data_IF_901018668982
#
_entry.id   IF_901018668982
#
_cell.length_a   1.000
_cell.length_b   1.000
_cell.length_c   1.000
_cell.angle_alpha   90.00
_cell.angle_beta   90.00
_cell.angle_gamma   90.00
#
_symmetry.space_group_name_H-M   'P 1'
#
loop_
_entity.id
_entity.type
_entity.pdbx_description
1 polymer ?
#
# COMPACT_ATOMS: atom_id res chain seq x y z
N UNK A 1 -8.76 -28.48 -11.88
CA UNK A 1 -8.40 -27.21 -11.88
C UNK A 1 -6.81 -27.23 -11.09
N UNK A 2 -6.16 -26.63 -12.39
CA UNK A 2 -4.45 -26.93 -11.46
C UNK A 2 -4.26 -25.70 -11.00
N UNK A 3 -3.37 -26.05 -9.79
CA UNK A 3 -2.99 -25.03 -8.57
C UNK A 3 -3.14 -22.98 -9.29
N UNK A 4 -2.29 -23.28 -10.39
CA UNK A 4 -2.13 -21.66 -10.97
C UNK A 4 -3.26 -21.32 -11.60
N UNK A 5 -4.44 -22.40 -11.91
CA UNK A 5 -5.98 -21.95 -12.48
C UNK A 5 -6.31 -21.15 -10.78
N UNK A 6 -6.50 -21.97 -9.79
CA UNK A 6 -6.62 -21.54 -8.66
C UNK A 6 -5.91 -20.02 -8.17
N UNK A 7 -5.00 -19.73 -8.07
CA UNK A 7 -4.31 -18.66 -7.77
C UNK A 7 -4.89 -17.44 -8.38
N UNK A 8 -4.93 -17.53 -9.68
CA UNK A 8 -6.25 -16.29 -10.61
C UNK A 8 -7.32 -16.00 -10.50
N UNK A 9 -8.41 -17.53 -10.57
CA UNK A 9 -9.66 -17.56 -9.92
C UNK A 9 -10.31 -16.53 -8.59
N UNK A 10 -9.71 -16.96 -7.74
CA UNK A 10 -10.06 -16.55 -6.44
C UNK A 10 -9.56 -14.85 -6.24
N UNK A 11 -8.77 -14.28 -6.77
CA UNK A 11 -9.21 -12.68 -6.85
C UNK A 11 -10.02 -12.38 -7.48
N UNK A 12 -10.29 -12.76 -8.70
CA UNK A 12 -11.17 -12.45 -9.75
C UNK A 12 -12.50 -12.65 -9.24
N UNK A 13 -12.64 -13.78 -8.47
CA UNK A 13 -13.90 -14.10 -7.96
C UNK A 13 -14.92 -12.57 -6.94
N UNK A 14 -13.62 -12.64 -6.46
CA UNK A 14 -13.21 -12.32 -5.26
C UNK A 14 -13.73 -10.10 -5.69
N UNK A 15 -13.26 -9.96 -6.82
CA UNK A 15 -13.66 -8.76 -7.41
C UNK A 15 -14.75 -8.22 -7.85
N UNK A 16 -15.02 -9.44 -8.93
CA UNK A 16 -16.34 -9.56 -9.48
C UNK A 16 -17.99 -9.63 -7.69
N UNK A 17 -17.20 -10.32 -7.31
CA UNK A 17 -18.62 -10.40 -6.16
C UNK A 17 -18.55 -8.52 -5.45
N UNK A 18 -17.38 -8.38 -5.25
CA UNK A 18 -17.15 -6.92 -4.49
C UNK A 18 -17.79 -6.26 -5.45
N UNK A 19 -17.95 -6.31 -6.61
CA UNK A 19 -18.48 -4.71 -7.54
C UNK A 19 -19.77 -5.26 -7.70
N UNK A 20 -20.55 -6.34 -7.90
CA UNK A 20 -21.64 -6.95 -7.70
C UNK A 20 -22.17 -6.54 -6.06
N UNK A 21 -21.84 -6.98 -5.30
CA UNK A 21 -22.37 -6.68 -3.92
C UNK A 21 -22.36 -4.64 -4.00
N UNK A 22 -21.31 -4.37 -4.61
CA UNK A 22 -21.35 -2.65 -4.56
C UNK A 22 -22.63 -2.32 -5.37
N UNK A 23 -23.01 -2.95 -6.71
CA UNK A 23 -24.32 -2.41 -7.80
C UNK A 23 -25.88 -2.63 -6.43
N UNK A 24 -25.24 -3.90 -6.07
CA UNK A 24 -26.61 -4.22 -5.35
C UNK A 24 -27.35 -3.26 -4.27
N UNK A 25 -26.00 -2.50 -3.16
CA UNK A 25 -26.03 -1.80 -2.52
C UNK A 25 -26.14 -0.40 -2.78
N UNK A 26 -26.14 -0.15 -4.26
CA UNK A 26 -26.44 1.67 -5.05
C UNK A 26 -28.01 1.17 -5.56
N UNK A 27 -28.34 -0.33 -6.16
CA UNK A 27 -29.97 0.02 -6.41
C UNK A 27 -30.72 -0.18 -4.95
N UNK A 28 -30.42 -0.52 -3.91
CA UNK A 28 -31.48 -0.98 -2.27
C UNK A 28 -31.49 1.08 -2.18
N UNK A 29 -30.37 1.43 -2.11
CA UNK A 29 -30.21 3.19 -2.37
C UNK A 29 -31.35 3.89 -3.25
N UNK A 30 -31.61 3.47 -4.30
CA UNK A 30 -32.23 4.29 -5.52
C UNK A 30 -31.32 4.67 -6.25
N UNK A 31 -29.87 4.22 -6.34
CA UNK A 31 -28.81 5.13 -7.57
C UNK A 31 -29.05 4.04 -8.40
N UNK A 32 -28.66 4.41 -9.70
CA UNK A 32 -28.11 3.69 -10.76
C UNK A 32 -26.85 3.05 -11.10
N UNK A 33 -26.57 2.09 -10.80
CA UNK A 33 -25.15 0.98 -10.53
C UNK A 33 -24.50 1.16 -11.95
N UNK A 34 -25.56 0.59 -12.74
CA UNK A 34 -25.05 0.45 -14.00
C UNK A 34 -24.02 2.01 -14.59
N UNK A 35 -25.36 3.11 -14.98
CA UNK A 35 -24.49 4.50 -14.89
C UNK A 35 -23.39 4.90 -13.86
N UNK A 36 -23.42 4.43 -12.76
CA UNK A 36 -22.34 4.93 -11.75
C UNK A 36 -21.07 4.22 -12.45
N UNK A 37 -21.12 2.92 -12.26
CA UNK A 37 -19.58 2.03 -12.85
C UNK A 37 -19.29 2.75 -14.57
N UNK A 38 -20.48 2.94 -15.08
CA UNK A 38 -20.23 3.63 -16.96
C UNK A 38 -18.93 4.90 -16.31
N UNK A 39 -19.73 5.89 -15.31
CA UNK A 39 -19.05 6.74 -15.20
C UNK A 39 -17.91 7.07 -14.57
N UNK A 40 -17.47 6.07 -13.36
CA UNK A 40 -16.56 5.66 -13.13
C UNK A 40 -15.37 4.64 -13.65
N UNK A 41 -15.60 4.06 -15.12
CA UNK A 41 -14.56 3.48 -16.04
C UNK A 41 -14.26 4.99 -16.86
N UNK A 42 -15.39 5.85 -17.43
CA UNK A 42 -15.05 6.93 -18.24
C UNK A 42 -14.38 7.77 -17.44
N UNK A 43 -14.22 8.05 -16.23
CA UNK A 43 -13.34 9.15 -15.78
C UNK A 43 -12.03 8.25 -15.60
N UNK A 44 -12.01 7.35 -15.34
CA UNK A 44 -10.41 6.05 -15.21
C UNK A 44 -9.82 6.19 -16.61
N UNK A 45 -10.32 6.49 -17.52
CA UNK A 45 -9.86 5.88 -18.76
C UNK A 45 -9.98 6.75 -19.88
N UNK A 46 -11.23 7.66 -19.95
CA UNK A 46 -11.69 8.37 -20.65
C UNK A 46 -10.81 9.59 -21.37
N UNK A 47 -9.79 10.17 -20.58
CA UNK A 47 -8.38 10.22 -21.12
C UNK A 47 -7.30 10.20 -20.27
N UNK A 48 -6.00 10.86 -21.46
CA UNK A 48 -4.91 10.64 -21.14
C UNK A 48 -4.52 10.73 -19.03
N UNK A 49 -5.10 11.80 -18.76
CA UNK A 49 -5.33 12.35 -17.69
C UNK A 49 -5.19 11.21 -16.38
N UNK A 50 -6.63 10.68 -16.47
CA UNK A 50 -7.32 9.57 -15.90
C UNK A 50 -6.19 8.31 -16.00
N UNK A 51 -5.81 8.18 -16.39
CA UNK A 51 -4.13 7.25 -17.01
C UNK A 51 -3.35 7.33 -16.20
N UNK A 52 -3.21 8.53 -16.24
CA UNK A 52 -2.49 8.74 -15.74
C UNK A 52 -2.03 9.50 -14.19
N UNK A 53 -3.20 9.44 -13.69
CA UNK A 53 -3.98 9.55 -12.32
C UNK A 53 -4.00 8.12 -11.49
N UNK A 54 -4.18 6.90 -12.26
CA UNK A 54 -4.04 5.38 -12.08
C UNK A 54 -2.93 5.03 -11.93
N UNK A 55 -1.49 5.79 -12.77
CA UNK A 55 -0.22 5.35 -12.17
C UNK A 55 0.26 5.71 -11.67
N UNK A 56 -0.17 7.30 -10.63
CA UNK A 56 0.29 8.10 -9.51
C UNK A 56 0.04 7.39 -8.58
N UNK A 57 -1.55 6.92 -8.52
CA UNK A 57 -1.94 6.12 -7.27
C UNK A 57 -1.48 4.66 -6.94
N UNK A 58 -0.82 4.30 -7.94
CA UNK A 58 -0.80 2.85 -8.18
C UNK A 58 0.86 2.95 -7.19
N UNK A 59 1.98 3.96 -7.65
CA UNK A 59 2.87 4.37 -6.76
C UNK A 59 3.10 3.51 -5.37
N UNK A 60 2.40 4.39 -4.52
CA UNK A 60 2.27 4.20 -3.34
C UNK A 60 1.81 2.94 -2.73
N UNK A 61 0.43 2.98 -3.87
CA UNK A 61 -0.11 1.17 -2.84
C UNK A 61 0.71 0.36 -3.42
N UNK A 62 1.56 0.32 -4.44
CA UNK A 62 2.63 -1.23 -4.80
C UNK A 62 3.65 -1.25 -3.67
N UNK A 63 4.43 0.10 -3.44
CA UNK A 63 5.83 -0.01 -2.01
C UNK A 63 4.84 -0.31 -0.98
N UNK A 64 3.53 0.46 -0.23
CA UNK A 64 2.90 0.01 0.91
C UNK A 64 2.68 -1.60 0.78
N UNK A 65 2.46 -2.01 -0.37
CA UNK A 65 1.83 -3.96 -0.15
C UNK A 65 2.78 -4.53 -0.65
N UNK A 66 3.92 -4.17 -1.12
CA UNK A 66 5.29 -5.14 -1.51
C UNK A 66 5.55 -4.95 0.56
N UNK A 67 5.36 -3.95 1.31
CA UNK A 67 6.03 -3.88 2.46
C UNK A 67 5.27 -4.93 3.58
N UNK A 68 3.45 -4.70 3.04
CA UNK A 68 2.64 -6.18 3.74
C UNK A 68 3.32 -7.34 2.74
N UNK A 69 3.74 -7.79 2.11
CA UNK A 69 3.90 -8.86 1.43
C UNK A 69 5.03 -9.68 1.72
N UNK A 70 6.06 -8.68 2.35
CA UNK A 70 7.47 -9.32 3.00
C UNK A 70 6.94 -9.96 4.17
N UNK A 71 6.45 -8.65 5.23
CA UNK A 71 5.87 -9.35 6.62
C UNK A 71 5.03 -10.50 6.44
N UNK A 72 3.66 -10.82 5.79
CA UNK A 72 3.05 -11.94 5.94
C UNK A 72 3.65 -12.62 5.49
N UNK A 73 4.70 -12.89 4.69
CA UNK A 73 5.61 -13.99 4.35
C UNK A 73 6.00 -14.49 5.30
N UNK A 74 6.79 -13.47 6.24
CA UNK A 74 7.32 -14.04 7.43
C UNK A 74 6.50 -14.08 8.32
N UNK A 75 5.20 -14.60 8.84
CA UNK A 75 4.45 -15.43 8.90
C UNK A 75 3.91 -13.92 10.13
N UNK A 76 4.04 -12.60 9.80
CA UNK A 76 3.29 -11.41 10.08
C UNK A 76 2.66 -10.47 9.72
N UNK A 77 1.62 -10.06 10.79
CA UNK A 77 0.60 -9.14 9.97
C UNK A 77 0.83 -7.75 10.31
N UNK A 78 1.49 -7.10 9.47
CA UNK A 78 1.99 -5.65 9.81
C UNK A 78 0.83 -4.55 9.43
N UNK A 79 -0.02 -4.57 10.84
CA UNK A 79 -1.09 -3.66 10.44
C UNK A 79 -0.52 -2.24 10.47
N UNK A 80 0.75 -1.87 10.85
CA UNK A 80 1.63 -0.44 11.17
C UNK A 80 2.16 0.41 10.01
N UNK A 81 1.16 0.06 8.57
CA UNK A 81 1.83 0.44 7.48
C UNK A 81 1.48 1.89 7.40
N UNK A 82 0.23 2.07 7.72
CA UNK A 82 -0.11 3.80 8.04
C UNK A 82 0.64 4.77 8.12
N UNK A 83 1.23 4.53 9.79
CA UNK A 83 2.00 5.39 10.24
C UNK A 83 3.55 4.84 9.98
N UNK A 84 3.94 3.74 9.59
CA UNK A 84 5.10 3.60 8.61
C UNK A 84 5.44 4.23 7.66
N UNK A 85 4.58 5.24 6.50
CA UNK A 85 3.75 5.68 5.88
C UNK A 85 4.17 6.92 6.01
N UNK A 86 3.52 7.58 7.40
CA UNK A 86 3.37 8.94 7.81
C UNK A 86 4.74 9.38 8.27
N UNK A 87 5.01 8.43 8.71
CA UNK A 87 6.76 8.80 9.24
C UNK A 87 7.76 9.19 7.94
N UNK A 88 7.49 8.32 7.29
CA UNK A 88 8.48 8.48 5.46
C UNK A 88 7.79 9.69 5.02
N UNK A 89 6.92 10.25 4.75
CA UNK A 89 6.26 11.60 4.51
C UNK A 89 6.78 12.62 5.09
N UNK A 90 6.49 12.27 6.52
CA UNK A 90 6.76 13.91 7.37
C UNK A 90 8.14 14.00 7.21
N UNK A 91 8.99 13.05 7.50
CA UNK A 91 10.80 13.42 7.40
C UNK A 91 11.28 13.76 6.31
N UNK A 92 10.98 13.05 5.11
CA UNK A 92 11.16 13.45 3.83
C UNK A 92 10.90 14.87 3.60
N UNK A 93 9.56 15.30 3.60
CA UNK A 93 9.06 16.67 3.88
C UNK A 93 9.68 17.75 4.39
N UNK A 94 10.03 17.08 5.67
CA UNK A 94 10.94 18.23 6.56
C UNK A 94 12.00 18.62 6.12
N UNK A 95 12.79 17.23 5.41
CA UNK A 95 14.39 17.20 4.92
C UNK A 95 14.10 17.76 3.88
N UNK A 96 13.31 18.05 2.86
CA UNK A 96 13.17 19.03 1.63
C UNK A 96 12.81 20.51 1.83
N UNK A 97 12.12 20.64 2.98
CA UNK A 97 12.04 22.02 2.90
C UNK A 97 12.88 22.98 3.57
N UNK A 98 13.94 21.71 4.46
CA UNK A 98 15.22 22.57 5.15
C UNK A 98 16.23 22.80 4.38
N UNK A 99 16.12 22.43 2.96
CA UNK A 99 17.66 22.17 1.96
C UNK A 99 16.97 22.97 1.01
N UNK A 100 16.32 23.83 1.12
CA UNK A 100 15.57 24.46 -0.34
C UNK A 100 16.85 24.83 -1.89
N UNK A 101 18.17 24.66 -1.70
CA UNK A 101 19.11 24.91 -2.61
C UNK A 101 19.91 23.52 -3.06
N UNK A 102 19.08 22.20 -2.21
CA UNK A 102 20.07 20.88 -2.69
C UNK A 102 19.62 20.67 -3.82
N UNK A 103 20.92 20.48 -5.09
CA UNK A 103 20.15 20.16 -6.28
C UNK A 103 19.51 18.77 -6.40
N UNK A 104 18.30 18.69 -7.27
CA UNK A 104 17.57 17.69 -7.52
C UNK A 104 17.81 16.08 -7.26
N UNK A 105 18.83 15.44 -8.07
CA UNK A 105 19.11 14.23 -8.02
C UNK A 105 19.78 13.65 -6.80
N UNK A 106 19.76 14.31 -5.94
CA UNK A 106 20.72 14.36 -4.31
C UNK A 106 19.47 14.80 -3.34
N UNK A 107 18.63 15.48 -3.35
CA UNK A 107 17.66 15.73 -3.15
C UNK A 107 16.53 14.50 -3.14
N UNK A 108 16.06 13.85 -4.25
CA UNK A 108 15.79 12.80 -4.54
C UNK A 108 15.91 11.74 -4.18
N UNK A 109 17.47 11.59 -4.12
CA UNK A 109 18.09 10.33 -3.19
C UNK A 109 18.12 10.69 -1.85
N UNK A 110 18.09 11.58 -1.49
CA UNK A 110 18.16 11.57 0.29
C UNK A 110 16.37 11.21 0.90
N UNK A 111 15.83 12.39 0.16
CA UNK A 111 14.36 11.96 0.13
C UNK A 111 13.93 10.41 0.47
N UNK A 112 14.65 9.60 -0.45
CA UNK A 112 14.18 8.12 -0.27
C UNK A 112 14.94 7.46 0.72
N UNK A 113 15.83 7.71 0.58
CA UNK A 113 16.58 7.37 1.87
C UNK A 113 16.35 7.55 3.13
N UNK A 114 16.17 8.59 3.74
CA UNK A 114 14.91 9.19 4.52
C UNK A 114 13.98 8.42 4.92
N UNK A 115 13.56 8.06 4.06
CA UNK A 115 12.03 7.67 3.88
C UNK A 115 11.98 6.38 4.52
N UNK A 116 13.08 5.60 3.70
CA UNK A 116 13.19 3.96 3.92
C UNK A 116 13.54 3.74 5.16
N UNK A 117 14.58 4.94 5.79
CA UNK A 117 15.08 5.07 7.31
C UNK A 117 13.68 5.08 8.12
N UNK A 118 13.02 5.92 7.62
CA UNK A 118 11.77 6.49 8.92
C UNK A 118 10.70 5.24 8.99
N UNK A 119 10.21 4.58 7.79
CA UNK A 119 9.68 3.90 7.83
C UNK A 119 9.79 2.24 8.62
N UNK A 120 11.53 2.51 7.81
CA UNK A 120 11.98 1.27 8.16
C UNK A 120 12.56 1.00 10.12
N UNK A 121 12.34 1.89 10.61
CA UNK A 121 12.64 2.19 12.41
C UNK A 121 11.64 2.05 13.01
N UNK A 122 9.95 2.83 12.62
CA UNK A 122 9.14 2.42 12.89
C UNK A 122 8.72 1.06 12.94
N UNK A 123 8.95 0.44 11.62
CA UNK A 123 8.92 -1.27 11.42
C UNK A 123 9.77 -2.18 12.63
N UNK A 124 10.84 -1.48 12.92
CA UNK A 124 11.83 -2.22 14.01
C UNK A 124 11.09 -2.45 14.98
N UNK A 125 10.18 -1.56 15.55
CA UNK A 125 10.22 -1.71 16.93
C UNK A 125 8.64 -2.74 17.29
N UNK A 126 7.91 -2.70 16.20
CA UNK A 126 7.29 -3.86 16.21
C UNK A 126 7.23 -5.21 16.14
N UNK A 127 8.89 -5.25 15.38
CA UNK A 127 9.87 -6.38 14.80
C UNK A 127 10.71 -7.01 16.11
N UNK A 128 11.07 -5.86 17.18
CA UNK A 128 12.10 -6.18 17.81
C UNK A 128 11.28 -6.84 19.43
N UNK A 129 10.30 -6.08 19.51
CA UNK A 129 8.92 -6.52 20.47
C UNK A 129 8.40 -8.08 20.15
N UNK A 130 7.94 -8.28 19.49
CA UNK A 130 7.93 -9.63 18.77
C UNK A 130 8.43 -10.93 18.79
N UNK A 131 9.36 -10.40 18.33
CA UNK A 131 11.11 -11.17 18.53
C UNK A 131 11.47 -11.52 19.91
N UNK A 132 11.28 -10.47 20.69
CA UNK A 132 12.33 -10.68 21.70
C UNK A 132 11.10 -10.74 23.24
N UNK A 133 9.88 -10.13 23.12
CA UNK A 133 9.24 -9.95 23.92
C UNK A 133 7.58 -11.33 23.74
N UNK A 134 7.61 -12.02 22.59
CA UNK A 134 6.56 -12.46 21.82
C UNK A 134 5.37 -11.61 22.14
N UNK A 135 5.59 -10.12 22.10
CA UNK A 135 4.11 -9.10 21.62
C UNK A 135 3.49 -9.51 20.58
N UNK A 136 1.72 -9.30 20.56
CA UNK A 136 0.81 -9.40 19.72
C UNK A 136 1.60 -8.04 18.41
N UNK A 137 2.01 -8.61 17.82
CA UNK A 137 3.11 -8.06 16.62
C UNK A 137 1.65 -6.73 16.04
N UNK A 138 0.09 -7.45 16.00
CA UNK A 138 -1.05 -6.89 15.51
C UNK A 138 -1.52 -5.44 16.30
N UNK A 139 -1.39 -5.96 17.29
CA UNK A 139 -1.41 -4.94 18.75
C UNK A 139 -0.51 -3.42 19.01
N UNK A 140 0.32 -4.66 18.94
CA UNK A 140 1.98 -3.15 18.77
C UNK A 140 1.83 -2.21 17.23
N UNK A 141 1.52 -2.68 16.21
CA UNK A 141 1.58 -2.04 15.01
C UNK A 141 0.27 -1.09 15.32
N UNK A 142 -0.85 -1.85 15.33
CA UNK A 142 -2.18 -0.81 15.55
C UNK A 142 -1.71 0.39 16.77
N UNK A 143 -0.98 -0.03 17.72
CA UNK A 143 -0.76 1.25 18.52
C UNK A 143 0.46 2.29 17.76
N UNK A 144 1.10 1.85 17.14
CA UNK A 144 2.30 2.54 16.64
C UNK A 144 1.48 3.43 15.16
N UNK A 145 0.47 2.98 14.84
CA UNK A 145 -0.24 3.89 13.90
C UNK A 145 -0.47 5.59 14.67
N UNK A 146 -0.97 5.41 15.75
CA UNK A 146 -1.50 6.00 16.89
C UNK A 146 -0.48 6.90 16.99
N UNK A 147 0.68 6.57 18.09
CA UNK A 147 1.35 6.81 18.20
C UNK A 147 2.92 7.94 17.26
N UNK A 148 2.94 7.11 15.47
CA UNK A 148 3.01 7.97 14.68
C UNK A 148 1.97 9.37 14.28
N UNK A 149 0.99 9.12 14.46
CA UNK A 149 -0.20 10.02 14.00
C UNK A 149 0.02 11.23 14.84
N UNK A 150 -0.03 11.13 16.15
CA UNK A 150 -0.12 12.10 17.04
C UNK A 150 1.50 12.64 17.38
N UNK A 151 2.20 12.25 17.34
CA UNK A 151 3.91 12.62 17.58
C UNK A 151 4.28 13.00 16.01
N UNK A 152 4.06 12.53 14.82
CA UNK A 152 4.05 13.45 13.53
C UNK A 152 3.12 15.21 13.81
N UNK A 153 1.83 15.06 14.13
CA UNK A 153 1.31 15.85 14.34
C UNK A 153 1.87 16.79 14.78
N UNK A 154 1.86 16.54 16.64
CA UNK A 154 2.83 17.40 17.23
C UNK A 154 4.55 17.82 16.38
N UNK A 155 5.19 17.03 15.97
CA UNK A 155 6.76 17.43 15.33
C UNK A 155 6.32 18.24 13.95
N UNK A 156 5.36 18.34 13.23
CA UNK A 156 4.22 19.44 12.37
C UNK A 156 4.53 20.71 12.78
N UNK A 157 3.69 20.71 14.31
CA UNK A 157 3.56 22.34 14.70
C UNK A 157 4.66 23.07 15.44
N UNK A 158 5.85 21.88 15.62
CA UNK A 158 7.03 22.34 15.75
C UNK A 158 8.39 22.95 14.51
N UNK A 159 7.28 23.17 12.88
CA UNK A 159 8.13 23.60 12.19
C UNK A 159 8.17 24.87 12.44
N UNK A 160 9.50 25.06 11.75
CA UNK A 160 9.71 26.62 11.87
C UNK A 160 8.93 27.33 10.56
N UNK A 161 8.17 28.40 11.64
CA UNK A 161 6.88 29.62 10.47
C UNK A 161 7.21 29.70 9.00
N UNK A 162 8.37 30.01 8.89
CA UNK A 162 8.92 30.04 7.71
C UNK A 162 8.34 28.94 6.52
N UNK A 163 8.47 27.28 7.04
CA UNK A 163 8.00 26.50 6.18
C UNK A 163 6.42 26.30 6.57
N UNK A 164 5.33 26.87 7.03
CA UNK A 164 3.99 26.95 7.28
C UNK A 164 3.35 28.19 6.30
N UNK A 165 2.43 27.17 5.77
CA UNK A 165 1.46 28.16 4.78
C UNK A 165 0.27 28.47 5.79
N UNK A 166 -0.38 27.19 6.73
CA UNK A 166 -1.55 27.45 7.43
C UNK A 166 -0.55 26.92 9.05
N UNK A 167 -2.06 27.30 9.94
CA UNK A 167 -1.45 26.46 11.30
C UNK A 167 -1.17 24.99 10.86
N UNK A 168 -1.74 24.45 9.89
CA UNK A 168 -2.16 22.32 10.26
C UNK A 168 -1.09 22.22 9.05
N UNK A 169 -0.66 23.09 7.57
CA UNK A 169 -0.11 22.67 6.93
C UNK A 169 1.28 23.82 6.34
N UNK A 170 2.41 22.87 5.65
CA UNK A 170 3.50 23.53 5.25
C UNK A 170 3.34 24.22 4.05
N UNK A 171 4.13 25.00 3.33
CA UNK A 171 4.24 25.55 2.01
C UNK A 171 4.66 23.80 0.87
N UNK A 172 4.52 24.45 0.02
CA UNK A 172 4.30 23.32 -1.44
C UNK A 172 6.45 23.27 -0.88
N UNK A 173 6.97 22.10 -1.48
CA UNK A 173 8.46 21.69 -0.99
C UNK A 173 8.71 22.31 -2.34
N UNK A 174 10.01 22.58 -2.75
CA UNK A 174 10.49 23.06 -4.03
C UNK A 174 10.35 22.03 -4.99
N UNK A 175 10.78 22.89 -6.32
CA UNK A 175 10.95 22.14 -7.58
C UNK A 175 12.03 20.87 -7.93
N UNK A 176 12.85 21.14 -7.03
CA UNK A 176 14.10 20.49 -6.69
C UNK A 176 13.91 19.12 -5.90
N UNK A 177 12.47 18.77 -5.08
CA UNK A 177 12.22 17.89 -3.87
C UNK A 177 10.94 17.31 -4.38
N UNK A 178 10.04 17.73 -5.65
CA UNK A 178 8.99 17.03 -6.03
C UNK A 178 9.19 16.22 -6.71
N UNK A 179 8.56 14.76 -6.86
CA UNK A 179 8.44 13.56 -7.14
C UNK A 179 8.00 13.88 -8.87
N UNK A 180 7.11 14.84 -9.23
CA UNK A 180 6.27 15.56 -10.24
C UNK A 180 7.84 15.66 -11.18
N UNK A 181 7.23 15.61 -12.50
CA UNK A 181 8.36 15.93 -13.57
C UNK A 181 7.64 16.46 -14.73
N UNK A 182 8.58 17.36 -15.11
CA UNK A 182 7.25 18.05 -16.23
C UNK A 182 7.25 17.19 -17.53
N UNK A 183 8.41 16.55 -18.37
CA UNK A 183 8.02 15.43 -19.04
C UNK A 183 7.00 14.30 -18.42
N UNK A 184 6.49 14.22 -17.54
CA UNK A 184 5.58 12.88 -17.16
C UNK A 184 4.13 13.73 -17.20
N UNK A 185 4.33 14.84 -16.85
CA UNK A 185 3.15 16.16 -16.96
C UNK A 185 1.82 16.24 -18.22
N UNK A 186 3.23 15.94 -19.46
CA UNK A 186 3.19 17.01 -21.04
C UNK A 186 2.82 15.25 -21.24
N UNK A 187 3.14 14.04 -21.26
CA UNK A 187 2.91 12.89 -21.28
C UNK A 187 1.69 12.16 -20.99
N UNK A 188 0.73 12.88 -20.09
CA UNK A 188 -0.11 12.41 -19.25
C UNK A 188 -0.83 13.59 -19.43
N UNK A 189 -1.29 14.82 -20.34
CA UNK A 189 -2.16 15.79 -20.51
C UNK A 189 -2.42 16.34 -19.11
N UNK A 190 -1.24 17.09 -18.37
CA UNK A 190 -0.96 17.37 -17.29
C UNK A 190 -1.61 16.38 -15.80
N UNK A 191 -1.49 15.49 -15.43
CA UNK A 191 -1.67 14.39 -14.67
C UNK A 191 -1.06 14.79 -13.86
N UNK A 192 -1.09 14.36 -12.17
CA UNK A 192 -0.35 14.57 -10.91
C UNK A 192 0.98 12.97 -11.36
N UNK A 193 1.21 12.49 -12.13
CA UNK A 193 2.04 11.25 -12.33
C UNK A 193 3.16 11.38 -11.97
N UNK A 194 3.76 10.86 -11.68
CA UNK A 194 4.94 11.36 -10.68
C UNK A 194 6.18 9.80 -10.82
N UNK A 195 7.34 10.36 -10.69
CA UNK A 195 8.77 9.46 -10.72
C UNK A 195 8.48 7.81 -9.65
N UNK A 196 7.37 8.14 -9.07
CA UNK A 196 7.20 6.97 -7.91
C UNK A 196 7.00 5.63 -8.25
N UNK A 197 5.98 5.93 -9.38
CA UNK A 197 5.72 4.59 -10.63
C UNK A 197 6.94 3.66 -10.59
N UNK A 198 8.28 4.37 -10.82
CA UNK A 198 9.16 3.90 -11.24
C UNK A 198 9.90 3.23 -10.35
N UNK A 199 9.94 3.71 -8.61
CA UNK A 199 10.18 3.35 -7.50
C UNK A 199 9.41 1.73 -7.10
N UNK A 200 8.09 2.01 -7.64
CA UNK A 200 7.53 0.93 -7.55
C UNK A 200 7.73 -0.07 -8.41
N UNK A 201 8.15 -0.20 -9.58
CA UNK A 201 8.35 -1.24 -10.15
C UNK A 201 10.15 -1.36 -10.10
N UNK A 202 10.59 -0.87 -9.87
CA UNK A 202 11.88 -1.22 -9.56
C UNK A 202 11.47 -2.11 -8.05
N UNK A 203 11.34 -1.65 -7.05
CA UNK A 203 10.69 -2.45 -5.84
C UNK A 203 10.15 -3.65 -5.84
N UNK A 204 9.02 -3.78 -7.07
CA UNK A 204 8.91 -4.93 -7.11
C UNK A 204 9.82 -6.43 -8.01
N UNK A 205 10.52 -5.64 -8.91
CA UNK A 205 12.27 -6.50 -9.24
C UNK A 205 12.60 -7.22 -8.04
N UNK A 206 13.12 -6.28 -7.09
CA UNK A 206 13.65 -6.36 -5.79
C UNK A 206 13.41 -7.18 -5.24
N UNK A 207 12.12 -6.61 -4.29
CA UNK A 207 11.71 -7.96 -3.80
C UNK A 207 11.21 -9.14 -4.45
N UNK A 208 10.69 -9.11 -5.63
CA UNK A 208 10.80 -10.64 -6.18
C UNK A 208 11.81 -11.15 -5.78
N UNK A 209 13.10 -10.46 -6.46
CA UNK A 209 14.42 -11.23 -6.28
C UNK A 209 14.88 -11.52 -5.13
N UNK A 210 14.90 -10.58 -3.99
CA UNK A 210 14.66 -10.85 -2.59
C UNK A 210 14.16 -12.61 -2.22
N UNK A 211 12.54 -12.53 -2.38
CA UNK A 211 11.97 -13.53 -1.88
C UNK A 211 12.20 -14.62 -2.70
N UNK A 212 12.62 -14.69 -3.90
CA UNK A 212 12.94 -15.83 -4.69
C UNK A 212 14.03 -16.51 -4.43
N UNK A 213 15.05 -15.42 -5.02
CA UNK A 213 16.55 -15.72 -5.51
C UNK A 213 17.56 -15.45 -3.76
N UNK A 214 17.09 -15.09 -2.84
CA UNK A 214 17.84 -14.98 -1.57
C UNK A 214 17.87 -15.99 -0.73
N UNK A 215 19.25 -16.32 -0.01
CA UNK A 215 18.69 -16.72 1.31
C UNK A 215 18.29 -16.10 2.55
N UNK A 216 17.85 -14.97 2.32
CA UNK A 216 17.04 -13.80 3.43
C UNK A 216 15.90 -14.23 2.88
N UNK A 217 15.38 -14.03 1.51
CA UNK A 217 13.84 -15.22 1.09
C UNK A 217 13.75 -16.53 1.45
N UNK A 218 14.45 -16.83 1.14
CA UNK A 218 14.44 -18.21 1.70
C UNK A 218 14.23 -18.81 3.38
N UNK A 219 14.99 -18.08 4.40
CA UNK A 219 15.01 -17.27 5.75
C UNK A 219 13.31 -17.02 5.97
N UNK A 220 13.10 -15.69 5.22
CA UNK A 220 11.33 -15.33 5.47
C UNK A 220 10.71 -16.39 5.03
N UNK A 221 10.37 -16.96 3.98
CA UNK A 221 9.39 -18.09 3.95
C UNK A 221 9.47 -18.89 4.88
N UNK A 222 10.92 -19.44 5.33
CA UNK A 222 10.93 -20.85 6.40
C UNK A 222 10.00 -20.40 7.61
N UNK A 223 10.46 -19.24 8.21
CA UNK A 223 10.43 -18.64 9.88
C UNK A 223 9.01 -18.56 9.50
N UNK A 224 8.37 -18.21 8.55
CA UNK A 224 6.99 -17.66 8.12
C UNK A 224 5.85 -19.01 8.18
N UNK A 225 6.83 -20.14 7.64
CA UNK A 225 5.94 -21.38 7.94
C UNK A 225 5.98 -22.44 9.26
N UNK A 226 7.15 -22.15 9.44
CA UNK A 226 7.46 -22.50 10.70
C UNK A 226 8.22 -22.11 12.03
N UNK A 227 8.30 -20.84 13.03
CA UNK A 227 9.46 -20.55 13.41
C UNK A 227 10.34 -21.57 14.17
N UNK A 228 9.87 -22.24 14.88
CA UNK A 228 10.64 -23.36 15.92
C UNK A 228 11.42 -24.25 14.84
N UNK A 229 10.84 -24.37 13.92
CA UNK A 229 11.15 -25.52 12.63
C UNK A 229 12.74 -24.86 12.43
N UNK A 230 12.03 -23.82 11.86
CA UNK A 230 13.64 -23.04 11.47
C UNK A 230 14.66 -22.60 12.04
N UNK A 231 14.50 -22.81 13.61
CA UNK A 231 15.60 -22.37 14.27
C UNK A 231 16.17 -23.99 14.60
N UNK A 232 15.86 -24.92 14.59
CA UNK A 232 16.25 -26.37 14.46
C UNK A 232 16.70 -26.56 13.06
N UNK A 233 17.14 -25.81 12.36
CA UNK A 233 17.72 -25.20 10.92
C UNK A 233 18.64 -24.90 10.96
N UNK A 234 18.89 -23.76 12.07
CA UNK A 234 19.94 -22.96 12.17
C UNK A 234 19.41 -21.57 11.73
N UNK A 235 18.03 -21.48 11.39
CA UNK A 235 17.64 -20.25 11.10
C UNK A 235 17.44 -19.29 12.49
N UNK A 236 17.93 -17.97 12.45
CA UNK A 236 17.77 -17.21 13.48
C UNK A 236 16.72 -16.70 13.00
N UNK A 237 15.56 -17.23 13.93
CA UNK A 237 13.97 -17.08 13.40
C UNK A 237 13.64 -15.56 14.08
N UNK A 238 14.02 -14.96 15.27
CA UNK A 238 14.67 -13.22 15.88
C UNK A 238 14.93 -12.31 14.79
N UNK A 239 15.97 -12.59 14.12
CA UNK A 239 16.95 -11.68 13.17
C UNK A 239 16.18 -11.91 11.92
N UNK A 240 15.09 -12.65 11.59
CA UNK A 240 14.71 -12.52 10.18
C UNK A 240 13.37 -12.09 10.56
N UNK A 241 12.63 -12.23 11.45
CA UNK A 241 11.63 -11.83 11.94
C UNK A 241 11.77 -9.85 11.91
N UNK A 242 12.89 -9.57 12.42
CA UNK A 242 13.12 -7.89 12.46
C UNK A 242 13.68 -7.86 11.76
N UNK A 243 14.18 -7.81 10.62
CA UNK A 243 14.68 -7.73 9.64
C UNK A 243 13.30 -7.81 8.26
N UNK A 244 12.60 -8.32 8.64
CA UNK A 244 11.07 -8.74 7.95
C UNK A 244 10.50 -7.13 8.00
N UNK A 245 10.24 -6.62 9.31
CA UNK A 245 9.65 -5.83 9.48
C UNK A 245 10.35 -4.16 9.31
N UNK A 246 11.10 -4.35 9.42
CA UNK A 246 12.14 -3.35 9.21
C UNK A 246 12.02 -3.12 7.42
N UNK A 247 11.88 -3.68 6.65
CA UNK A 247 12.17 -4.00 5.10
C UNK A 247 10.23 -3.51 4.99
N UNK A 248 9.58 -4.47 5.47
CA UNK A 248 7.96 -4.08 5.51
C UNK A 248 7.99 -2.30 5.96
N UNK A 249 8.80 -1.87 6.77
CA UNK A 249 8.49 -0.36 7.34
C UNK A 249 9.19 0.62 6.39
N UNK A 250 10.33 0.29 5.54
CA UNK A 250 11.17 0.47 4.64
C UNK A 250 10.60 0.90 3.41
N UNK A 251 9.80 0.02 2.92
CA UNK A 251 8.94 0.43 1.44
C UNK A 251 7.63 1.10 2.01
N UNK A 252 6.48 0.87 2.78
CA UNK A 252 5.75 1.94 3.41
C UNK A 252 6.00 3.27 3.57
N UNK A 253 7.60 3.01 4.27
CA UNK A 253 7.50 4.38 4.07
C UNK A 253 8.46 5.27 2.98
N UNK A 254 8.65 4.62 2.05
CA UNK A 254 9.15 5.54 0.66
C UNK A 254 7.74 5.24 0.06
N UNK A 255 6.49 4.41 0.20
CA UNK A 255 5.08 4.49 -0.15
C UNK A 255 4.58 5.97 0.56
N UNK A 256 4.52 6.37 1.77
CA UNK A 256 4.50 7.69 2.15
C UNK A 256 4.96 9.47 1.53
N UNK A 257 6.48 8.55 1.07
CA UNK A 257 7.33 9.82 0.83
C UNK A 257 6.84 9.81 -0.86
N UNK A 258 6.67 9.21 -1.63
CA UNK A 258 6.11 9.52 -2.97
C UNK A 258 4.24 9.89 -3.05
N UNK A 259 3.60 9.46 -2.03
CA UNK A 259 2.43 10.13 -1.51
C UNK A 259 2.45 11.67 -1.59
N UNK A 260 3.60 12.02 -0.67
CA UNK A 260 4.00 13.19 0.05
C UNK A 260 4.42 14.10 -0.64
N UNK A 261 5.48 13.68 -1.44
CA UNK A 261 6.47 14.53 -2.26
C UNK A 261 6.21 14.91 -4.17
N UNK A 262 5.28 13.45 -4.14
CA UNK A 262 4.96 12.69 -5.30
C UNK A 262 3.41 13.58 -5.62
N UNK A 263 2.38 13.32 -4.40
CA UNK A 263 0.95 13.95 -5.20
C UNK A 263 0.41 15.00 -4.35
N UNK A 264 0.51 15.34 -2.75
CA UNK A 264 0.73 16.35 -2.15
C UNK A 264 1.18 17.56 -2.34
N UNK A 265 3.10 17.16 -2.29
CA UNK A 265 3.81 18.60 -2.60
C UNK A 265 3.93 19.00 -1.27
N UNK A 266 3.44 18.99 -0.17
CA UNK A 266 3.58 19.64 1.29
C UNK A 266 3.44 17.92 2.04
N UNK A 267 3.49 18.88 3.26
CA UNK A 267 3.34 18.02 4.95
C UNK A 267 1.98 18.72 5.50
N UNK A 268 1.00 18.26 5.67
CA UNK A 268 0.14 18.49 6.82
C UNK A 268 -0.21 17.52 7.63
N UNK A 269 -1.19 18.32 8.65
CA UNK A 269 -1.40 17.96 9.96
C UNK A 269 -2.63 16.71 9.73
N UNK A 270 -2.95 15.09 10.24
CA UNK A 270 -3.21 14.24 9.66
C UNK A 270 -4.75 14.07 11.07
N UNK A 271 -5.93 14.14 10.71
CA UNK A 271 -6.88 13.67 11.32
C UNK A 271 -7.30 12.24 12.04
N UNK A 272 -6.44 11.15 10.95
CA UNK A 272 -6.63 9.71 10.96
C UNK A 272 -5.71 9.34 10.15
N UNK A 273 -5.20 8.09 10.82
CA UNK A 273 -4.34 7.54 10.16
C UNK A 273 -4.41 7.16 8.33
N UNK A 274 -3.24 7.50 7.69
CA UNK A 274 -3.45 7.03 6.13
C UNK A 274 -4.15 6.36 5.45
N UNK A 275 -5.13 6.61 4.92
CA UNK A 275 -5.75 5.55 4.20
C UNK A 275 -5.01 4.28 3.00
N UNK A 276 -3.76 5.05 2.51
CA UNK A 276 -3.29 4.01 1.40
C UNK A 276 -2.66 3.35 1.99
N UNK A 277 -2.05 3.47 3.54
CA UNK A 277 -1.41 2.08 4.27
C UNK A 277 -2.64 0.75 3.91
N UNK A 278 -3.73 1.08 4.20
CA UNK A 278 -5.00 0.41 4.51
C UNK A 278 -5.39 -0.50 3.40
N UNK A 279 -4.95 0.33 2.34
CA UNK A 279 -5.67 0.19 0.75
C UNK A 279 -4.38 -0.28 -0.12
N UNK A 280 -3.01 -0.33 0.85
CA UNK A 280 -1.55 -1.07 0.15
C UNK A 280 -1.98 -2.40 0.80
N UNK A 281 -2.34 -2.61 1.79
CA UNK A 281 -2.65 -4.24 2.73
C UNK A 281 -3.31 -4.89 2.05
N UNK A 282 -4.64 -4.31 1.27
CA UNK A 282 -5.57 -4.72 0.30
C UNK A 282 -5.15 -4.93 -0.47
N UNK A 283 -4.68 -4.47 -1.51
CA UNK A 283 -3.76 -4.41 -2.50
C UNK A 283 -2.75 -5.75 -2.37
N UNK A 284 -1.83 -6.20 -1.61
CA UNK A 284 -1.28 -7.29 -0.88
C UNK A 284 -2.18 -8.32 -1.02
N UNK A 285 -2.90 -8.63 -0.07
CA UNK A 285 -4.21 -9.09 0.33
C UNK A 285 -4.79 -10.11 -1.38
N UNK A 286 -5.27 -9.09 -1.90
CA UNK A 286 -5.89 -9.59 -3.00
C UNK A 286 -5.01 -10.14 -4.28
N UNK A 287 -3.46 -9.69 -4.26
CA UNK A 287 -2.31 -10.29 -4.58
C UNK A 287 -2.01 -11.84 -4.30
N UNK A 288 -2.74 -12.12 -3.25
CA UNK A 288 -2.04 -13.00 -2.40
C UNK A 288 -0.51 -13.12 -2.33
N UNK A 289 0.12 -12.30 -1.51
CA UNK A 289 1.32 -11.75 -1.35
C UNK A 289 2.22 -11.70 -2.20
N UNK A 290 1.97 -11.71 -3.73
CA UNK A 290 2.67 -12.16 -5.04
C UNK A 290 3.75 -10.73 -5.02
N UNK A 291 4.70 -10.40 -5.23
CA UNK A 291 5.23 -9.23 -6.00
C UNK A 291 4.47 -8.73 -7.00
N UNK A 292 4.67 -9.59 -8.20
CA UNK A 292 4.25 -9.51 -9.32
C UNK A 292 2.13 -8.98 -9.52
N UNK A 293 1.68 -9.68 -8.80
CA UNK A 293 -0.12 -9.88 -8.16
C UNK A 293 0.01 -8.77 -7.88
N UNK A 294 1.07 -8.04 -6.91
CA UNK A 294 0.45 -6.51 -6.46
C UNK A 294 0.50 -5.35 -7.50
N UNK A 295 0.94 -5.43 -8.84
CA UNK A 295 1.05 -4.33 -9.22
C UNK A 295 -0.21 -4.42 -10.37
N UNK A 296 -0.71 -5.72 -10.35
CA UNK A 296 -2.28 -6.09 -10.94
C UNK A 296 -3.30 -5.51 -10.32
N UNK A 297 -3.37 -5.61 -8.95
CA UNK A 297 -4.02 -5.48 -7.58
C UNK A 297 -4.15 -4.02 -7.31
N UNK A 298 -2.95 -3.31 -7.16
CA UNK A 298 -2.65 -1.79 -7.24
C UNK A 298 -3.46 -0.97 -8.39
N UNK A 299 -3.30 -1.72 -9.64
CA UNK A 299 -4.13 -1.32 -10.94
C UNK A 299 -5.44 -1.26 -10.86
N UNK A 300 -5.87 -2.06 -10.58
CA UNK A 300 -7.63 -2.13 -9.89
C UNK A 300 -8.00 -1.28 -9.02
N UNK A 301 -7.27 -0.57 -7.78
CA UNK A 301 -7.67 0.11 -6.52
C UNK A 301 -7.43 1.32 -7.07
N UNK A 302 -6.31 1.27 -7.97
CA UNK A 302 -5.54 2.97 -8.40
C UNK A 302 -7.20 3.32 -9.85
N UNK A 303 -7.59 2.63 -10.67
CA UNK A 303 -8.74 2.49 -11.19
C UNK A 303 -10.35 3.00 -10.34
N UNK A 304 -10.03 2.25 -9.07
CA UNK A 304 -11.27 2.61 -8.60
C UNK A 304 -11.43 3.93 -7.33
N UNK A 305 -10.22 4.22 -7.83
CA UNK A 305 -9.89 5.31 -6.43
C UNK A 305 -10.09 6.83 -7.10
N UNK A 306 -9.22 6.22 -8.84
CA UNK A 306 -9.80 7.55 -9.81
C UNK A 306 -11.06 7.89 -10.15
N UNK A 307 -11.44 6.27 -10.45
CA UNK A 307 -13.28 7.03 -10.99
C UNK A 307 -13.96 7.19 -10.10
N UNK A 308 -13.82 7.08 -8.83
CA UNK A 308 -15.01 7.45 -7.94
C UNK A 308 -15.34 8.73 -8.11
N UNK A 309 -14.83 9.54 -7.80
CA UNK A 309 -15.50 11.22 -8.03
C UNK A 309 -15.91 11.16 -9.45
N UNK A 310 -15.76 10.62 -10.44
CA UNK A 310 -16.94 10.33 -12.08
C UNK A 310 -18.47 9.86 -11.28
N UNK A 311 -18.25 8.81 -10.43
CA UNK A 311 -19.58 8.55 -9.93
C UNK A 311 -20.70 9.69 -9.77
N UNK A 312 -20.18 10.53 -9.49
CA UNK A 312 -21.03 12.25 -8.75
C UNK A 312 -21.89 12.25 -10.14
N UNK A 313 -21.33 11.94 -11.40
CA UNK A 313 -21.87 12.27 -12.36
C UNK A 313 -23.37 11.77 -12.48
N UNK A 314 -23.61 10.68 -12.19
CA UNK A 314 -24.94 9.95 -12.34
C UNK A 314 -25.48 10.09 -10.85
N UNK A 315 -25.15 11.12 -9.77
CA UNK A 315 -25.84 11.24 -8.68
C UNK A 315 -25.73 10.51 -7.85
N UNK A 316 -24.18 8.95 -7.56
CA UNK A 316 -23.92 8.46 -7.03
C UNK A 316 -22.55 8.96 -6.26
N UNK A 317 -22.84 8.56 -4.86
CA UNK A 317 -21.55 9.30 -3.80
C UNK A 317 -20.83 8.37 -3.79
N UNK A 318 -19.59 9.80 -4.40
CA UNK A 318 -18.06 8.37 -4.00
C UNK A 318 -17.27 7.31 -3.25
N UNK A 319 -18.11 7.89 -1.94
CA UNK A 319 -17.82 7.06 -1.14
C UNK A 319 -18.76 5.87 -1.07
N UNK A 320 -19.46 5.49 -2.05
CA UNK A 320 -19.81 4.00 -2.77
C UNK A 320 -19.02 3.08 -3.06
N UNK A 321 -17.96 3.67 -3.72
CA UNK A 321 -16.51 2.88 -3.66
C UNK A 321 -16.13 2.65 -2.91
N UNK A 322 -16.08 3.06 -1.93
CA UNK A 322 -15.72 2.60 -0.75
C UNK A 322 -15.81 1.42 -0.09
N UNK A 323 -16.88 1.09 -0.40
CA UNK A 323 -18.16 0.11 -0.33
C UNK A 323 -17.82 -1.07 -0.98
N UNK A 324 -17.27 -1.08 -2.37
CA UNK A 324 -16.81 -1.68 -2.98
C UNK A 324 -15.49 -2.30 -2.96
N UNK A 325 -14.90 -1.27 -2.77
CA UNK A 325 -13.28 -1.88 -2.13
C UNK A 325 -13.65 -2.50 -0.86
N UNK A 326 -14.22 -2.47 0.11
CA UNK A 326 -14.47 -3.20 1.38
C UNK A 326 -14.56 -4.31 1.13
N UNK A 327 -15.99 -4.56 0.04
CA UNK A 327 -16.15 -6.04 -0.06
C UNK A 327 -15.40 -6.37 -0.99
N UNK A 328 -14.83 -6.17 -1.83
CA UNK A 328 -13.36 -6.73 -2.64
C UNK A 328 -12.55 -7.55 -1.41
N UNK A 329 -12.06 -6.41 -0.72
CA UNK A 329 -10.64 -7.03 0.60
C UNK A 329 -11.87 -7.92 1.56
N UNK A 330 -12.91 -7.74 1.53
CA UNK A 330 -13.57 -8.99 2.21
C UNK A 330 -14.28 -9.95 2.17
N UNK A 331 -14.40 -10.41 0.47
CA UNK A 331 -14.36 -11.88 0.06
C UNK A 331 -12.58 -12.11 -0.52
N UNK A 332 -11.90 -11.37 -0.73
CA UNK A 332 -10.75 -11.55 -0.65
C UNK A 332 -10.22 -12.49 0.74
N UNK A 333 -10.09 -11.95 2.15
CA UNK A 333 -9.63 -12.56 2.69
C UNK A 333 -10.80 -13.71 3.16
N UNK A 334 -12.05 -14.13 3.16
CA UNK A 334 -12.85 -15.43 2.83
C UNK A 334 -12.78 -16.16 1.70
N UNK A 335 -11.51 -15.90 1.34
CA UNK A 335 -11.19 -16.98 -0.34
C UNK A 335 -11.17 -18.62 0.35
N UNK A 336 -11.01 -19.13 1.74
CA UNK A 336 -11.28 -20.19 2.12
C UNK A 336 -12.53 -20.99 1.85
N UNK A 337 -13.78 -19.72 2.45
CA UNK A 337 -15.36 -20.14 1.62
C UNK A 337 -15.20 -20.83 0.25
N UNK A 338 -14.93 -19.41 -0.80
CA UNK A 338 -14.74 -19.49 -2.35
C UNK A 338 -13.89 -20.61 -2.70
N UNK A 339 -12.96 -21.32 -2.20
CA UNK A 339 -12.52 -22.42 -2.32
C UNK A 339 -13.21 -23.65 -2.36
N UNK A 340 -14.15 -23.59 -0.92
CA UNK A 340 -14.88 -24.57 -0.50
C UNK A 340 -16.30 -25.01 -1.55
N UNK A 341 -16.60 -23.85 -2.16
CA UNK A 341 -17.35 -23.67 -3.32
C UNK A 341 -17.05 -24.11 -4.56
N UNK A 342 -16.14 -23.82 -4.70
CA UNK A 342 -15.74 -24.13 -6.29
C UNK A 342 -14.60 -25.43 -5.90
N UNK A 343 -14.41 -25.90 -4.85
CA UNK A 343 -13.50 -27.15 -5.19
C UNK A 343 -15.04 -28.21 -5.19
N UNK A 344 -14.98 -28.94 -6.39
CA UNK A 344 -15.44 -29.93 -6.58
C UNK A 344 -15.12 -31.08 -5.31
N UNK A 345 -16.44 -31.58 -4.41
CA UNK A 345 -16.43 -32.86 -3.65
C UNK A 345 -15.38 -33.83 -4.16
N UNK A 346 -14.55 -33.98 -3.50
CA UNK A 346 -13.70 -35.36 -3.54
C UNK A 346 -14.60 -36.37 -2.84
N UNK A 347 -15.20 -36.76 -4.05
CA UNK A 347 -15.95 -38.24 -3.63
C UNK A 347 -14.77 -39.60 -3.20
N UNK A 348 -15.14 -39.50 -1.61
CA UNK A 348 -13.99 -40.76 -0.56
C UNK A 348 -14.57 -41.60 -1.59
N UNK A 349 -13.73 -42.55 -2.63
CA UNK A 349 -14.19 -43.57 -2.99
C UNK A 349 -13.69 -44.26 -0.99
N UNK A 350 -15.07 -44.95 -0.83
CA UNK A 350 -14.41 -45.98 -0.02
C UNK A 350 -14.13 -47.54 -0.73
N UNK A 351 -13.10 -47.51 -0.19
CA UNK A 351 -12.10 -48.91 -0.20
C UNK A 351 -13.39 -50.10 0.58
N UNK A 352 -13.17 -50.53 -0.31
CA UNK A 352 -13.78 -52.26 -0.20
C UNK A 352 -12.52 -53.13 0.35
#
# INVERSE_FOLDING_TARGET
MSKKLQQISVPLISVFLGILLGAIVMWIFGYDAIWGYEELFYTAFGSLRGIGEIFRAMGPLVLIGLGFAVASRAGFFNVGLPGQALAGWILSGWFALSHPDMPRPLMILATIVIALIAGGIVGAIPGILRAYLGTSEVIVTIMMNYIVLYVGNAFIHAFPKDFMQSTDSTIRVGANATYQTPWLAELTANSRMNIGIFFAIIAVAVIWFILKKTTLGFEIRAVGLNPHASEYAGISAKRTIILSMIISGALAGLGGAVEGLGTFQNVYVQGASLAVGFNGMAVSLLAANSPIGILFAAFLFGVLQVGAPGMNAAQVPSELVSIVTASIIFFVSVHYLIERFVKPKKQVKGGK
#
